data_IF_730867841420
#
_entry.id   IF_730867841420
#
_cell.length_a   1.000
_cell.length_b   1.000
_cell.length_c   1.000
_cell.angle_alpha   90.00
_cell.angle_beta   90.00
_cell.angle_gamma   90.00
#
_symmetry.space_group_name_H-M   'P 1'
#
loop_
_entity.id
_entity.type
_entity.pdbx_description
1 polymer ?
#
# COMPACT_ATOMS: atom_id res chain seq x y z
N UNK A 1 3.03 10.72 -68.90
CA UNK A 1 2.03 10.91 -67.21
C UNK A 1 2.82 9.70 -66.45
N UNK A 2 3.58 10.23 -65.78
CA UNK A 2 4.34 9.14 -64.58
C UNK A 2 2.98 8.91 -63.43
N UNK A 3 2.33 7.87 -63.62
CA UNK A 3 1.93 7.75 -61.96
C UNK A 3 2.69 6.87 -60.97
N UNK A 4 3.18 7.66 -60.34
CA UNK A 4 4.14 7.59 -58.78
C UNK A 4 3.21 6.76 -58.20
N UNK A 5 3.32 5.17 -57.92
CA UNK A 5 2.68 4.48 -56.68
C UNK A 5 3.52 4.79 -55.55
N UNK A 6 3.03 5.07 -54.37
CA UNK A 6 3.48 5.16 -52.87
C UNK A 6 3.12 4.30 -52.21
N UNK A 7 3.85 3.34 -51.28
CA UNK A 7 3.30 1.88 -50.66
C UNK A 7 3.07 2.60 -48.98
N UNK A 8 1.77 2.31 -48.86
CA UNK A 8 1.50 2.25 -47.34
C UNK A 8 1.77 1.76 -46.57
N UNK A 9 3.34 2.35 -45.97
CA UNK A 9 3.25 1.66 -44.77
C UNK A 9 2.20 1.61 -43.78
N UNK A 10 1.98 0.55 -42.72
CA UNK A 10 1.01 -0.06 -42.25
C UNK A 10 1.73 0.22 -40.55
N UNK A 11 2.18 1.27 -40.10
CA UNK A 11 2.89 1.25 -38.42
C UNK A 11 1.97 0.36 -37.67
N UNK A 12 1.79 -0.85 -37.43
CA UNK A 12 1.23 -1.41 -35.87
C UNK A 12 1.32 -1.08 -34.83
N UNK A 13 1.14 0.26 -34.35
CA UNK A 13 1.01 0.86 -33.54
C UNK A 13 0.79 -0.17 -32.07
N UNK A 14 1.72 -0.56 -31.66
CA UNK A 14 1.97 -1.39 -30.22
C UNK A 14 1.42 -0.36 -29.17
N UNK A 15 -0.16 -0.74 -28.72
CA UNK A 15 -0.55 -0.05 -27.59
C UNK A 15 0.41 -0.26 -26.17
N UNK A 16 1.17 1.21 -26.14
CA UNK A 16 1.50 0.92 -25.02
C UNK A 16 0.15 0.81 -23.69
N UNK A 17 0.44 -0.54 -23.19
CA UNK A 17 -0.66 -0.43 -21.76
C UNK A 17 0.10 0.47 -21.27
N UNK A 18 -1.00 1.97 -20.85
CA UNK A 18 0.08 2.97 -19.85
C UNK A 18 -0.18 2.05 -18.80
N UNK A 19 1.13 1.50 -18.35
CA UNK A 19 1.63 1.28 -16.89
C UNK A 19 0.93 2.26 -15.56
N UNK A 20 -0.26 1.86 -15.50
CA UNK A 20 -0.78 2.50 -13.83
C UNK A 20 0.43 2.26 -13.27
N UNK A 21 0.65 3.79 -12.26
CA UNK A 21 1.42 3.60 -11.61
C UNK A 21 0.71 2.76 -10.39
N UNK A 22 2.14 2.40 -9.59
CA UNK A 22 2.02 1.20 -8.17
C UNK A 22 1.32 2.07 -7.09
N UNK A 23 1.57 3.71 -7.78
CA UNK A 23 0.24 4.83 -6.38
C UNK A 23 -1.06 4.10 -7.04
N UNK A 24 -1.76 3.91 -8.29
CA UNK A 24 -3.22 3.81 -8.53
C UNK A 24 -3.77 2.61 -8.27
N UNK A 25 -2.52 1.42 -7.73
CA UNK A 25 -3.06 0.21 -7.51
C UNK A 25 -3.49 0.23 -6.26
N UNK A 26 -4.97 -0.10 -6.22
CA UNK A 26 -5.64 0.00 -5.63
C UNK A 26 -5.48 -0.86 -4.09
N UNK A 27 -5.37 -2.24 -4.36
CA UNK A 27 -5.45 -3.47 -3.72
C UNK A 27 -3.59 -3.22 -2.89
N UNK A 28 -2.45 -2.90 -3.53
CA UNK A 28 -1.21 -2.55 -3.34
C UNK A 28 -1.32 -1.51 -2.09
N UNK A 29 -2.02 -0.40 -2.42
CA UNK A 29 -1.96 0.86 -1.59
C UNK A 29 -3.09 0.99 -0.28
N UNK A 30 -4.02 0.16 -0.29
CA UNK A 30 -5.05 -0.38 0.72
C UNK A 30 -4.01 -1.02 2.03
N UNK A 31 -3.24 -2.00 1.43
CA UNK A 31 -2.74 -3.40 2.10
C UNK A 31 -1.64 -2.12 3.01
N UNK A 32 -0.30 -1.05 1.81
CA UNK A 32 0.13 -0.52 2.33
C UNK A 32 -0.45 0.58 3.61
N UNK A 33 -1.64 1.27 3.84
CA UNK A 33 -2.11 1.62 4.63
C UNK A 33 -2.29 0.96 5.64
N UNK A 34 -3.02 -0.12 5.31
CA UNK A 34 -3.33 -1.29 6.81
C UNK A 34 -2.08 -1.27 7.57
N UNK A 35 -1.09 -1.49 6.75
CA UNK A 35 0.37 -1.85 7.47
C UNK A 35 0.63 -0.28 8.31
N UNK A 36 0.81 0.52 7.45
CA UNK A 36 1.08 1.75 8.73
C UNK A 36 -0.24 2.13 9.83
N UNK A 37 -1.62 1.86 9.04
CA UNK A 37 -2.48 2.22 10.64
C UNK A 37 -1.81 0.72 12.20
N UNK A 38 -1.54 -0.39 11.12
CA UNK A 38 -0.84 -1.16 12.61
C UNK A 38 0.30 -0.94 13.30
N UNK A 39 1.44 -0.39 12.50
CA UNK A 39 2.60 0.87 12.76
C UNK A 39 2.27 2.10 13.67
N UNK A 40 1.63 2.75 13.30
CA UNK A 40 1.26 3.76 14.37
C UNK A 40 0.40 3.23 15.55
N UNK A 41 -0.54 2.35 15.62
CA UNK A 41 -0.88 1.40 16.96
C UNK A 41 0.28 1.41 17.40
N UNK A 42 1.03 0.14 17.27
CA UNK A 42 1.74 -0.23 18.10
C UNK A 42 2.96 0.68 18.56
N UNK A 43 3.32 2.11 17.53
CA UNK A 43 4.21 3.03 18.17
C UNK A 43 3.77 3.83 19.33
N UNK A 44 2.45 4.05 19.14
CA UNK A 44 1.91 4.82 20.14
C UNK A 44 1.11 4.04 21.34
N UNK A 45 0.79 2.50 21.07
CA UNK A 45 0.23 2.09 22.23
C UNK A 45 0.97 1.00 22.82
N UNK A 46 1.39 1.48 24.24
CA UNK A 46 1.95 0.50 24.92
C UNK A 46 1.57 -0.70 25.07
N UNK A 47 0.30 -1.61 25.03
CA UNK A 47 -0.62 -3.03 25.30
C UNK A 47 -0.67 -3.85 23.88
N UNK A 48 -0.08 -3.08 23.17
CA UNK A 48 -0.23 -3.88 21.50
C UNK A 48 0.97 -4.02 20.94
N UNK A 49 1.72 -5.14 20.32
CA UNK A 49 2.59 -5.46 19.84
C UNK A 49 2.21 -6.15 18.31
N UNK A 50 3.32 -5.71 17.71
CA UNK A 50 3.06 -6.09 16.37
C UNK A 50 3.41 -8.13 15.96
N UNK A 51 2.90 -8.35 15.31
CA UNK A 51 2.66 -10.10 14.79
C UNK A 51 3.67 -9.84 13.61
N UNK A 52 5.46 -10.04 14.07
CA UNK A 52 6.41 -9.19 12.97
C UNK A 52 6.68 -10.35 12.00
N UNK A 53 6.72 -11.76 12.06
CA UNK A 53 6.41 -12.89 10.81
C UNK A 53 4.97 -12.37 9.88
N UNK A 54 3.53 -12.23 10.38
CA UNK A 54 2.89 -11.31 9.18
C UNK A 54 2.73 -10.91 9.01
N UNK A 55 3.81 -9.96 9.60
CA UNK A 55 4.11 -8.09 8.57
C UNK A 55 4.95 -8.27 7.83
N UNK A 56 5.78 -8.95 8.26
CA UNK A 56 6.84 -9.44 6.82
C UNK A 56 6.08 -10.75 5.79
N UNK A 57 5.69 -11.63 5.92
CA UNK A 57 4.87 -12.41 5.32
C UNK A 57 4.02 -11.51 4.49
N UNK A 58 3.35 -10.25 4.53
CA UNK A 58 2.07 -9.98 4.27
C UNK A 58 3.07 -8.68 3.20
N UNK A 59 4.13 -8.07 3.97
CA UNK A 59 4.75 -7.14 2.90
C UNK A 59 5.18 -8.13 1.69
N UNK A 60 6.12 -9.25 1.96
CA UNK A 60 5.84 -10.04 0.95
C UNK A 60 5.15 -10.33 -0.32
N UNK A 61 4.01 -11.00 0.26
CA UNK A 61 2.57 -11.07 -0.44
C UNK A 61 2.21 -9.77 -1.39
N UNK A 62 2.56 -8.43 -0.34
CA UNK A 62 1.74 -7.05 -1.49
C UNK A 62 3.12 -7.23 -2.80
N UNK A 63 4.59 -7.28 -2.58
CA UNK A 63 5.50 -7.40 -3.59
C UNK A 63 5.27 -8.31 -4.60
N UNK A 64 4.66 -9.57 -4.22
CA UNK A 64 4.29 -10.69 -4.90
C UNK A 64 3.44 -10.06 -5.89
N UNK A 65 2.06 -9.55 -5.61
CA UNK A 65 0.99 -8.89 -6.00
C UNK A 65 1.74 -7.95 -7.48
N UNK A 66 2.37 -6.93 -7.10
CA UNK A 66 3.17 -6.13 -7.97
C UNK A 66 3.41 -6.80 -9.06
N UNK A 67 4.49 -7.68 -8.23
CA UNK A 67 5.33 -8.43 -9.94
C UNK A 67 4.19 -9.29 -10.45
N UNK A 68 2.99 -9.78 -10.39
CA UNK A 68 1.83 -10.37 -10.92
C UNK A 68 1.50 -9.24 -12.15
N UNK A 69 1.23 -7.92 -11.99
CA UNK A 69 0.89 -7.38 -11.96
C UNK A 69 1.72 -6.72 -13.51
N UNK A 70 3.08 -6.93 -13.03
CA UNK A 70 3.38 -6.53 -14.74
C UNK A 70 4.98 -5.74 -14.00
N UNK A 71 5.25 -5.21 -12.89
CA UNK A 71 5.87 -4.31 -12.16
C UNK A 71 6.91 -5.09 -11.87
N UNK A 72 8.48 -4.42 -12.30
CA UNK A 72 9.56 -4.81 -11.93
C UNK A 72 10.27 -4.83 -10.66
N UNK A 73 10.92 -5.66 -10.52
CA UNK A 73 11.33 -5.67 -9.21
C UNK A 73 12.21 -4.12 -8.80
N UNK A 74 12.72 -3.38 -10.23
CA UNK A 74 13.23 -2.06 -9.98
C UNK A 74 12.31 -1.05 -9.67
N UNK A 75 11.32 -0.92 -10.32
CA UNK A 75 10.01 -0.24 -10.03
C UNK A 75 9.16 -0.16 -8.91
N UNK A 76 9.14 -1.63 -8.43
CA UNK A 76 8.70 -1.65 -6.55
C UNK A 76 9.36 -1.36 -5.79
N UNK A 77 10.86 -1.31 -5.97
CA UNK A 77 11.82 -1.00 -4.82
C UNK A 77 11.72 0.60 -5.16
N UNK A 78 11.91 1.07 -5.99
CA UNK A 78 11.57 2.69 -6.40
C UNK A 78 10.85 3.56 -5.53
N UNK A 79 9.35 2.69 -6.19
CA UNK A 79 8.21 3.10 -5.22
C UNK A 79 8.22 2.90 -3.62
N UNK A 80 8.60 2.02 -2.94
CA UNK A 80 8.33 1.55 -1.72
C UNK A 80 9.37 2.60 -1.00
N UNK A 81 10.66 3.20 -1.97
CA UNK A 81 11.85 3.74 -1.52
C UNK A 81 11.59 5.22 -1.42
N UNK A 82 10.06 5.79 -2.39
CA UNK A 82 10.15 7.27 -2.48
C UNK A 82 9.66 7.31 -1.32
N UNK A 83 9.99 8.71 -0.38
CA UNK A 83 9.72 9.28 0.26
C UNK A 83 8.27 10.08 0.09
N UNK A 84 7.84 10.65 -0.64
CA UNK A 84 6.56 11.36 -1.41
C UNK A 84 5.06 9.97 -0.71
N UNK A 85 5.86 9.04 -1.79
CA UNK A 85 4.67 7.48 -1.42
C UNK A 85 4.46 7.44 0.22
N UNK A 86 5.33 7.54 0.86
CA UNK A 86 5.80 7.00 2.18
C UNK A 86 4.83 8.12 3.28
N UNK A 87 4.84 9.47 2.69
CA UNK A 87 4.55 10.01 3.65
C UNK A 87 2.98 10.20 3.13
N UNK A 88 2.82 9.54 2.16
CA UNK A 88 1.11 9.27 1.44
C UNK A 88 0.17 8.66 2.38
N UNK A 89 1.08 7.30 2.52
CA UNK A 89 0.48 6.07 2.80
C UNK A 89 0.42 6.56 4.44
N UNK A 90 1.57 7.03 5.05
CA UNK A 90 1.19 7.60 6.38
C UNK A 90 0.27 8.64 6.78
N UNK A 91 -0.14 9.57 5.86
CA UNK A 91 -1.29 10.55 6.17
C UNK A 91 -2.52 9.90 5.86
N UNK A 92 -3.03 9.14 4.96
CA UNK A 92 -4.30 8.06 4.86
C UNK A 92 -4.24 7.41 5.89
N UNK A 93 -3.15 6.70 6.73
CA UNK A 93 -3.08 5.93 7.95
C UNK A 93 -3.59 6.92 8.77
N UNK A 94 -2.92 8.16 8.79
CA UNK A 94 -3.37 9.20 10.05
C UNK A 94 -4.96 9.62 9.93
N UNK A 95 -5.21 9.88 9.03
CA UNK A 95 -6.91 10.17 8.54
C UNK A 95 -7.81 8.89 8.89
N UNK A 96 -7.60 7.85 8.45
CA UNK A 96 -8.08 6.52 8.32
C UNK A 96 -8.34 6.40 10.45
N UNK A 97 -6.79 6.29 11.57
CA UNK A 97 -7.37 6.47 12.50
C UNK A 97 -8.29 7.82 13.48
N UNK A 98 -7.69 8.93 12.90
CA UNK A 98 -9.18 10.14 13.46
C UNK A 98 -9.98 9.99 13.13
N UNK A 99 -10.58 8.95 11.93
CA UNK A 99 -11.79 8.80 11.43
C UNK A 99 -12.51 7.56 12.49
N UNK A 100 -11.54 6.72 13.05
CA UNK A 100 -11.71 5.49 14.16
C UNK A 100 -11.45 6.50 15.43
N UNK A 101 -11.44 7.34 15.85
CA UNK A 101 -11.69 8.09 17.10
C UNK A 101 -10.15 8.38 17.81
N UNK A 102 -8.74 7.81 16.82
CA UNK A 102 -7.81 8.32 17.03
C UNK A 102 -7.82 9.58 17.38
N UNK A 103 -7.02 10.32 18.49
CA UNK A 103 -6.44 11.25 18.95
C UNK A 103 -4.64 12.17 19.16
N UNK A 104 -4.17 13.05 17.94
CA UNK A 104 -3.06 12.79 18.46
C UNK A 104 -2.51 13.05 19.72
N UNK A 105 -1.34 12.24 20.37
CA UNK A 105 -0.57 12.21 21.80
C UNK A 105 -1.44 11.50 22.51
N UNK A 106 -2.90 11.00 22.09
CA UNK A 106 -4.09 10.51 23.20
C UNK A 106 -3.36 8.86 23.08
N UNK A 107 -2.98 7.91 23.84
CA UNK A 107 -1.83 6.62 23.79
C UNK A 107 -3.30 5.71 23.91
N UNK A 108 -4.20 5.99 24.76
CA UNK A 108 -5.33 5.10 24.98
C UNK A 108 -6.39 4.83 23.46
N UNK A 109 -6.72 6.15 22.79
CA UNK A 109 -7.59 5.85 21.58
C UNK A 109 -6.54 5.41 20.40
N UNK A 110 -5.61 4.97 20.68
CA UNK A 110 -4.61 4.15 19.94
C UNK A 110 -4.73 2.47 20.57
N UNK A 111 -4.49 2.57 21.49
CA UNK A 111 -4.81 1.77 22.21
C UNK A 111 -6.21 1.03 21.78
N UNK A 112 -7.37 1.87 21.84
CA UNK A 112 -8.50 1.41 21.72
C UNK A 112 -8.90 1.22 20.16
N UNK A 113 -8.33 1.63 19.12
CA UNK A 113 -8.79 1.52 17.74
C UNK A 113 -7.75 0.41 17.68
N UNK A 114 -6.47 -0.26 17.96
CA UNK A 114 -6.07 -1.22 18.17
C UNK A 114 -6.71 -2.66 18.39
N UNK A 115 -7.34 -2.53 19.73
CA UNK A 115 -7.95 -3.49 19.71
C UNK A 115 -9.59 -3.59 19.00
N UNK A 116 -9.70 -2.29 19.09
CA UNK A 116 -11.13 -2.61 17.67
C UNK A 116 -10.28 -3.43 16.35
N UNK A 117 -9.41 -2.97 15.89
CA UNK A 117 -8.90 -3.51 14.66
C UNK A 117 -8.53 -5.11 14.99
N UNK A 118 -7.77 -5.50 16.04
CA UNK A 118 -7.87 -7.19 16.38
C UNK A 118 -9.17 -7.73 16.56
N UNK A 119 -10.40 -7.29 16.81
CA UNK A 119 -11.42 -7.58 17.21
C UNK A 119 -12.02 -8.07 15.83
N UNK A 120 -12.14 -6.93 15.05
CA UNK A 120 -12.93 -6.80 13.86
C UNK A 120 -12.03 -7.96 12.98
N UNK A 121 -11.04 -8.45 13.07
CA UNK A 121 -10.31 -8.96 12.69
C UNK A 121 -9.81 -8.47 10.85
N UNK A 122 -9.54 -7.00 10.84
CA UNK A 122 -9.35 -6.09 10.06
C UNK A 122 -7.85 -6.59 9.67
N UNK A 123 -7.25 -6.06 8.45
CA UNK A 123 -5.96 -6.08 7.49
C UNK A 123 -4.86 -6.07 8.74
N UNK A 124 -5.35 -4.83 9.21
CA UNK A 124 -3.78 -3.99 10.58
C UNK A 124 -4.18 -5.16 11.18
N UNK A 125 -5.40 -5.51 12.08
CA UNK A 125 -5.16 -6.07 13.33
C UNK A 125 -4.89 -7.43 13.14
N UNK A 126 -5.23 -8.30 12.11
CA UNK A 126 -4.22 -9.35 11.71
C UNK A 126 -2.76 -9.33 12.34
N UNK A 127 -2.21 -8.29 11.64
CA UNK A 127 -0.55 -7.82 12.38
C UNK A 127 -0.29 -7.38 13.62
N UNK A 128 -1.65 -6.83 14.36
CA UNK A 128 -1.12 -6.88 15.64
C UNK A 128 -2.09 -8.24 16.50
N UNK A 129 -1.37 -8.08 17.74
CA UNK A 129 -2.05 -8.53 19.26
C UNK A 129 -1.64 -7.80 19.96
N UNK A 130 -2.83 -8.18 21.24
CA UNK A 130 -3.04 -7.47 22.41
C UNK A 130 -1.36 -8.27 23.32
N UNK A 131 -0.99 -7.57 24.08
CA UNK A 131 0.23 -8.21 24.98
C UNK A 131 -0.45 -9.22 25.94
#
# INVERSE_FOLDING_TARGET
>A
MKRVLIPLLVSLATASVAETSLRDEKQINDGLIAVAVADAIRKNCGDISPRYFRAISYMSSLKRQAGKLGYSAAEIKEFVGNDTDKARVAAAAQEYLVGHGVSAGDSASYCAAGRGEIAAGSTSGRLLRAK
#
